data_IF_016624450632
#
_entry.id   IF_016624450632
#
_cell.length_a   1.000
_cell.length_b   1.000
_cell.length_c   1.000
_cell.angle_alpha   90.00
_cell.angle_beta   90.00
_cell.angle_gamma   90.00
#
_symmetry.space_group_name_H-M   'P 1'
#
loop_
_entity.id
_entity.type
_entity.pdbx_description
1 polymer ?
#
# COMPACT_ATOMS: atom_id res chain seq x y z
N UNK A 1 32.66 -2.61 -15.36
CA UNK A 1 32.39 -1.88 -16.17
C UNK A 1 31.84 -1.89 -17.69
N UNK A 2 30.68 -1.66 -17.95
CA UNK A 2 29.75 -0.64 -17.06
C UNK A 2 28.28 -0.48 -18.02
N UNK A 3 27.16 -0.81 -16.78
CA UNK A 3 25.99 0.06 -16.61
C UNK A 3 25.76 0.58 -17.55
N UNK A 4 24.53 -0.51 -18.63
CA UNK A 4 23.58 -0.06 -19.40
C UNK A 4 22.65 -0.94 -20.10
N UNK A 5 22.35 -2.09 -18.81
CA UNK A 5 21.60 -2.37 -18.96
C UNK A 5 20.05 -3.02 -17.67
N UNK A 6 20.15 -2.02 -17.00
CA UNK A 6 19.20 -2.26 -15.31
C UNK A 6 18.95 -0.45 -15.66
N UNK A 7 18.78 0.24 -16.28
CA UNK A 7 18.33 1.50 -16.59
C UNK A 7 16.93 1.40 -16.77
N UNK A 8 15.92 0.59 -17.58
CA UNK A 8 15.09 0.44 -18.33
C UNK A 8 13.69 -0.44 -17.01
N UNK A 9 13.88 -0.27 -15.91
CA UNK A 9 13.17 -0.80 -14.67
C UNK A 9 12.52 -0.06 -13.80
N UNK A 10 13.81 1.12 -13.76
CA UNK A 10 13.36 1.86 -12.76
C UNK A 10 12.99 3.52 -12.76
N UNK A 11 11.80 3.39 -13.93
CA UNK A 11 10.57 4.34 -13.27
C UNK A 11 10.01 4.21 -11.97
N UNK A 12 10.69 4.34 -11.02
CA UNK A 12 9.82 3.75 -9.64
C UNK A 12 8.75 4.32 -9.81
N UNK A 13 7.61 3.14 -9.68
CA UNK A 13 6.28 3.37 -8.99
C UNK A 13 6.27 4.16 -7.72
N UNK A 14 6.40 5.41 -7.53
CA UNK A 14 6.92 6.59 -6.83
C UNK A 14 5.21 6.25 -5.83
N UNK A 15 5.18 5.86 -4.38
CA UNK A 15 3.99 5.38 -3.96
C UNK A 15 2.81 4.20 -4.07
N UNK A 16 4.26 2.77 -4.55
CA UNK A 16 3.55 2.05 -4.83
C UNK A 16 3.59 0.97 -3.50
N UNK A 17 2.79 0.51 -2.94
CA UNK A 17 2.84 -0.01 -1.49
C UNK A 17 3.48 -1.38 -1.56
N UNK A 18 4.51 -1.86 -1.18
CA UNK A 18 4.62 -2.95 -0.99
C UNK A 18 4.37 -3.98 -0.24
N UNK A 19 4.35 -5.31 0.39
CA UNK A 19 3.27 -6.09 0.80
C UNK A 19 4.62 -6.13 2.62
N UNK A 20 4.33 -5.67 3.76
CA UNK A 20 5.68 -6.33 4.47
C UNK A 20 6.58 -4.93 4.37
N UNK A 21 6.05 -3.99 3.57
CA UNK A 21 7.18 -2.36 3.37
C UNK A 21 6.89 -1.57 3.96
N UNK A 22 5.24 -1.53 4.19
CA UNK A 22 4.80 0.08 4.53
C UNK A 22 4.71 -0.19 6.13
N UNK A 23 5.16 0.89 6.15
CA UNK A 23 5.57 1.68 7.98
C UNK A 23 4.41 1.62 8.22
N UNK A 24 3.87 1.41 9.68
CA UNK A 24 2.68 1.87 10.51
C UNK A 24 2.11 3.20 10.56
N UNK A 25 2.33 4.06 10.59
CA UNK A 25 2.25 5.49 10.50
C UNK A 25 1.50 5.85 9.30
N UNK A 26 2.23 5.42 7.74
CA UNK A 26 1.87 5.15 6.80
C UNK A 26 0.82 5.27 6.16
N UNK A 27 0.74 3.60 6.56
CA UNK A 27 -0.09 3.11 6.66
C UNK A 27 -1.90 3.48 7.42
N UNK A 28 -1.73 4.16 8.39
CA UNK A 28 -2.52 4.58 9.36
C UNK A 28 -3.16 5.59 8.70
N UNK A 29 -2.45 7.07 8.47
CA UNK A 29 -2.94 8.31 7.40
C UNK A 29 -3.39 7.73 6.20
N UNK A 30 -2.73 6.79 4.94
CA UNK A 30 -3.41 6.31 4.41
C UNK A 30 -5.20 5.64 4.53
N UNK A 31 -5.13 4.64 5.63
CA UNK A 31 -6.63 4.49 6.08
C UNK A 31 -7.33 5.52 6.54
N UNK A 32 -6.68 6.67 7.10
CA UNK A 32 -7.60 7.41 7.47
C UNK A 32 -8.29 8.28 6.55
N UNK A 33 -7.05 9.10 5.18
CA UNK A 33 -7.59 9.24 4.12
C UNK A 33 -8.82 8.60 3.10
N UNK A 34 -8.61 6.95 3.55
CA UNK A 34 -9.44 5.87 2.55
C UNK A 34 -10.93 5.98 2.81
N UNK A 35 -11.25 6.52 3.78
CA UNK A 35 -12.50 6.00 4.92
C UNK A 35 -12.95 4.77 5.10
N UNK A 36 -12.29 3.84 5.06
CA UNK A 36 -12.34 2.57 5.23
C UNK A 36 -12.58 2.28 6.94
N UNK A 37 -13.64 2.13 7.48
CA UNK A 37 -14.34 2.31 8.30
C UNK A 37 -14.14 0.68 9.32
N UNK A 38 -14.36 -0.15 8.30
CA UNK A 38 -13.90 -2.01 8.83
C UNK A 38 -12.68 -2.38 9.54
N UNK A 39 -12.88 -2.90 10.64
CA UNK A 39 -12.02 -3.02 11.37
C UNK A 39 -11.68 -4.35 10.80
N UNK A 40 -12.32 -5.56 10.15
CA UNK A 40 -11.77 -6.53 9.87
C UNK A 40 -11.21 -6.13 8.70
N UNK A 41 -11.46 -5.14 7.84
CA UNK A 41 -10.82 -4.76 6.23
C UNK A 41 -9.52 -4.09 6.95
N UNK A 42 -9.18 -2.86 7.71
CA UNK A 42 -7.98 -2.35 8.04
C UNK A 42 -7.17 -3.41 8.88
N UNK A 43 -7.78 -4.58 9.45
CA UNK A 43 -6.70 -6.05 10.28
C UNK A 43 -6.49 -6.50 9.33
N UNK A 44 -7.13 -7.02 8.04
CA UNK A 44 -6.69 -7.68 6.81
C UNK A 44 -5.43 -6.74 5.77
N UNK A 45 -5.56 -5.03 6.04
CA UNK A 45 -4.38 -4.78 5.17
C UNK A 45 -3.46 -4.75 5.62
N UNK A 46 -3.67 -3.90 7.24
CA UNK A 46 -2.33 -3.94 8.36
C UNK A 46 -1.45 -5.38 8.04
N UNK A 47 -2.34 -6.64 8.28
CA UNK A 47 -1.42 -7.66 7.76
C UNK A 47 -0.75 -8.44 7.14
N UNK A 48 -1.41 -7.81 6.01
CA UNK A 48 -1.17 -8.14 4.59
C UNK A 48 0.05 -7.01 4.31
N UNK A 49 -0.07 -5.27 4.45
CA UNK A 49 0.71 -4.05 3.56
C UNK A 49 2.20 -3.69 4.88
N UNK A 50 1.60 -4.31 6.16
CA UNK A 50 2.43 -3.74 7.24
C UNK A 50 3.17 -5.04 7.74
N UNK A 51 2.28 -6.10 8.30
CA UNK A 51 3.35 -7.65 8.76
C UNK A 51 3.52 -8.13 7.78
N UNK A 52 3.72 -8.00 6.08
CA UNK A 52 3.78 -8.52 5.07
C UNK A 52 3.28 -10.43 4.86
N UNK A 53 1.91 -10.62 5.28
CA UNK A 53 1.49 -12.00 5.09
C UNK A 53 0.67 -12.38 3.96
N UNK A 54 0.79 -13.12 3.89
CA UNK A 54 0.25 -13.63 2.58
C UNK A 54 -1.36 -13.35 2.21
N UNK A 55 -1.92 -12.65 1.25
CA UNK A 55 -3.18 -12.70 1.21
C UNK A 55 -4.19 -13.51 1.56
N UNK A 56 -4.14 -15.33 2.00
CA UNK A 56 -4.78 -16.09 2.05
C UNK A 56 -4.50 -15.54 4.26
N UNK A 57 -3.03 -15.75 4.56
CA UNK A 57 -3.21 -15.60 5.77
C UNK A 57 -3.87 -14.64 6.59
N UNK A 58 -3.71 -13.16 6.02
CA UNK A 58 -3.94 -12.14 6.60
C UNK A 58 -5.71 -11.82 6.58
N UNK A 59 -6.33 -12.83 5.14
CA UNK A 59 -8.07 -12.83 5.22
C UNK A 59 -8.36 -13.90 5.95
N UNK A 60 -7.85 -14.93 6.33
CA UNK A 60 -8.39 -15.98 7.01
C UNK A 60 -7.97 -15.39 8.71
N UNK A 61 -7.21 -14.25 8.92
CA UNK A 61 -6.82 -14.02 10.22
C UNK A 61 -8.53 -12.90 10.68
N UNK A 62 -8.69 -11.58 9.44
CA UNK A 62 -9.62 -10.99 10.03
C UNK A 62 -10.78 -11.73 8.92
N UNK A 63 -10.78 -12.84 8.72
CA UNK A 63 -11.98 -13.19 8.21
C UNK A 63 -12.78 -12.73 7.10
N UNK A 64 -12.16 -12.09 6.04
CA UNK A 64 -12.34 -11.57 4.76
C UNK A 64 -12.26 -12.55 3.88
N UNK A 65 -13.08 -12.48 2.83
CA UNK A 65 -12.42 -13.29 1.36
C UNK A 65 -11.22 -12.05 0.30
N UNK A 66 -10.63 -13.01 0.16
CA UNK A 66 -9.41 -12.75 -0.82
C UNK A 66 -9.96 -11.41 -1.67
N UNK A 67 -11.16 -11.77 -2.30
CA UNK A 67 -11.57 -10.41 -3.27
C UNK A 67 -11.48 -9.32 -2.65
N UNK A 68 -12.22 -9.19 -1.65
CA UNK A 68 -12.59 -8.25 -0.81
C UNK A 68 -11.45 -7.34 -0.51
N UNK A 69 -9.94 -8.15 0.22
CA UNK A 69 -8.46 -7.41 0.33
C UNK A 69 -8.16 -6.93 -1.03
N UNK A 70 -8.10 -7.51 -2.10
CA UNK A 70 -7.61 -7.08 -3.34
C UNK A 70 -7.95 -5.94 -3.69
N UNK A 71 -9.73 -5.80 -3.66
CA UNK A 71 -10.16 -4.43 -4.07
C UNK A 71 -9.80 -3.37 -3.08
N UNK A 72 -9.82 -3.65 -1.87
CA UNK A 72 -9.08 -2.70 -0.61
C UNK A 72 -7.36 -2.54 -1.06
N UNK A 73 -6.45 -3.28 -1.72
CA UNK A 73 -5.55 -3.08 -1.66
C UNK A 73 -5.41 -2.16 -2.68
N UNK A 74 -6.04 -2.28 -4.43
CA UNK A 74 -6.36 -1.42 -5.01
C UNK A 74 -6.19 -0.07 -4.94
N UNK A 75 -7.35 -0.08 -4.01
CA UNK A 75 -7.97 1.50 -3.31
C UNK A 75 -6.87 2.50 -2.59
N UNK A 76 -5.58 1.36 -1.59
CA UNK A 76 -5.14 2.10 -0.78
C UNK A 76 -3.87 1.83 -2.06
N UNK A 77 -3.16 1.54 -2.99
CA UNK A 77 -2.65 2.24 -3.85
C UNK A 77 -2.65 3.24 -4.82
N UNK A 78 -4.23 3.65 -4.74
CA UNK A 78 -4.94 4.53 -6.05
C UNK A 78 -4.47 5.86 -4.83
N UNK A 79 -4.95 5.80 -3.33
CA UNK A 79 -4.51 6.83 -2.82
C UNK A 79 -2.82 7.56 -2.21
N UNK A 80 -2.20 6.04 -2.41
CA UNK A 80 -0.66 6.84 -2.32
C UNK A 80 -0.42 6.74 -3.61
N UNK A 81 -0.71 6.75 -4.60
CA UNK A 81 -0.30 7.34 -5.90
C UNK A 81 -0.46 8.79 -6.04
N UNK A 82 -2.01 9.20 -5.50
CA UNK A 82 -2.35 10.00 -5.69
C UNK A 82 -1.66 11.06 -4.53
N UNK A 83 -1.49 10.56 -3.64
CA UNK A 83 -0.59 11.45 -2.63
C UNK A 83 1.08 11.75 -2.59
N UNK A 84 1.51 11.02 -3.45
CA UNK A 84 2.42 11.11 -3.94
C UNK A 84 2.83 12.30 -5.30
N UNK A 85 1.39 12.28 -5.96
CA UNK A 85 1.24 13.30 -7.16
C UNK A 85 1.23 14.55 -6.39
N UNK A 86 0.69 14.44 -4.74
CA UNK A 86 0.11 15.83 -4.41
C UNK A 86 1.56 16.29 -3.69
N UNK A 87 2.84 15.14 -3.32
CA UNK A 87 3.54 15.58 -2.33
C UNK A 87 4.71 17.08 -2.76
N UNK A 88 4.96 17.18 -4.31
CA UNK A 88 5.59 18.40 -5.08
C UNK A 88 4.83 19.90 -3.88
N UNK A 89 3.57 19.87 -4.34
CA UNK A 89 2.81 21.21 -3.47
C UNK A 89 3.03 21.08 -2.45
N UNK A 90 3.12 20.43 -1.36
CA UNK A 90 3.61 20.42 -0.20
C UNK A 90 5.36 20.42 0.34
N UNK A 91 5.82 19.80 -0.77
CA UNK A 91 7.14 19.92 -0.17
C UNK A 91 7.82 21.64 -1.37
N UNK A 92 7.82 22.02 -0.34
CA UNK A 92 8.47 23.39 -0.83
C UNK A 92 9.69 23.15 -0.85
N UNK A 93 10.60 22.93 -1.46
CA UNK A 93 11.95 22.73 -1.59
C UNK A 93 12.27 23.91 -0.97
#
# INVERSE_FOLDING_TARGET
MSDSKVECSYRKNLGFLLPGQVHIEHFRLLADISHINSERILLALELFLVKGLTRQQACNMAGISQSCLSVKVRQMQDISRTVMQLYPWYNKG
#
